data_IF_218599066272
#
_entry.id   IF_218599066272
#
_cell.length_a   1.000
_cell.length_b   1.000
_cell.length_c   1.000
_cell.angle_alpha   90.00
_cell.angle_beta   90.00
_cell.angle_gamma   90.00
#
_symmetry.space_group_name_H-M   'P 1'
#
loop_
_entity.id
_entity.type
_entity.pdbx_description
1 polymer ?
#
# COMPACT_ATOMS: atom_id res chain seq x y z
N UNK A 1 -15.36 5.95 -28.74
CA UNK A 1 -14.26 4.92 -28.04
C UNK A 1 -14.74 3.56 -28.42
N UNK A 2 -14.39 3.18 -29.37
CA UNK A 2 -14.72 1.48 -29.47
C UNK A 2 -15.02 0.81 -27.99
N UNK A 3 -16.26 0.09 -27.79
CA UNK A 3 -16.24 -1.09 -26.55
C UNK A 3 -15.43 -1.93 -27.00
N UNK A 4 -14.74 -2.21 -27.89
CA UNK A 4 -13.58 -3.36 -27.90
C UNK A 4 -11.96 -2.82 -26.71
N UNK A 5 -11.81 -3.53 -26.06
CA UNK A 5 -10.68 -3.37 -24.86
C UNK A 5 -9.73 -4.23 -24.74
N UNK A 6 -8.58 -4.24 -24.41
CA UNK A 6 -7.48 -5.25 -24.16
C UNK A 6 -8.27 -6.74 -24.03
N UNK A 7 -8.86 -7.04 -22.99
CA UNK A 7 -9.34 -8.02 -22.49
C UNK A 7 -10.19 -8.47 -23.86
N UNK A 8 -10.96 -7.90 -24.17
CA UNK A 8 -11.93 -8.27 -25.32
C UNK A 8 -10.67 -8.46 -26.96
N UNK A 9 -9.96 -7.90 -27.02
CA UNK A 9 -8.94 -8.41 -28.08
C UNK A 9 -7.85 -9.58 -27.93
N UNK A 10 -7.54 -9.94 -26.49
CA UNK A 10 -7.27 -11.34 -25.96
C UNK A 10 -8.13 -12.26 -26.20
N UNK A 11 -9.32 -12.31 -25.78
CA UNK A 11 -10.63 -13.54 -26.00
C UNK A 11 -10.61 -13.81 -27.92
N UNK A 12 -10.60 -12.72 -28.37
CA UNK A 12 -10.42 -12.76 -30.17
C UNK A 12 -9.62 -13.66 -30.32
N UNK A 13 -8.59 -13.03 -29.89
CA UNK A 13 -7.54 -13.96 -30.38
C UNK A 13 -7.29 -15.54 -29.66
N UNK A 14 -7.24 -15.68 -28.32
CA UNK A 14 -7.37 -16.86 -27.81
C UNK A 14 -8.68 -17.45 -28.99
N UNK A 15 -9.61 -17.19 -29.49
CA UNK A 15 -10.69 -17.58 -29.84
C UNK A 15 -10.40 -18.00 -31.37
N UNK A 16 -9.56 -17.09 -32.21
CA UNK A 16 -8.57 -18.00 -33.50
C UNK A 16 -7.88 -19.57 -33.34
N UNK A 17 -7.89 -19.87 -31.90
CA UNK A 17 -7.27 -21.34 -31.71
C UNK A 17 -5.60 -21.11 -32.34
N UNK A 18 -4.72 -20.11 -32.34
CA UNK A 18 -3.56 -20.30 -32.56
C UNK A 18 -2.39 -21.17 -32.37
N UNK A 19 -1.53 -21.64 -33.70
CA UNK A 19 -0.54 -22.26 -32.93
C UNK A 19 0.08 -21.51 -31.97
N UNK A 20 0.91 -21.84 -30.68
CA UNK A 20 1.29 -21.23 -29.46
C UNK A 20 2.51 -21.92 -29.79
N UNK A 21 3.75 -21.58 -30.18
CA UNK A 21 5.55 -21.78 -30.23
C UNK A 21 6.38 -21.05 -29.21
N UNK A 22 5.37 -19.92 -28.84
CA UNK A 22 5.86 -18.99 -27.82
C UNK A 22 5.26 -19.28 -26.31
N UNK A 23 6.28 -18.97 -25.94
CA UNK A 23 6.28 -19.16 -24.30
C UNK A 23 4.55 -18.31 -24.17
N UNK A 24 3.39 -18.40 -22.90
CA UNK A 24 4.03 -19.28 -21.46
C UNK A 24 3.71 -21.07 -22.08
N UNK A 25 4.77 -22.32 -21.57
CA UNK A 25 4.76 -23.29 -21.60
C UNK A 25 3.71 -24.31 -21.92
N UNK A 26 2.30 -24.46 -20.96
CA UNK A 26 1.56 -24.58 -20.93
C UNK A 26 0.72 -24.38 -22.35
N UNK A 27 0.87 -23.19 -23.13
CA UNK A 27 0.44 -23.55 -25.13
C UNK A 27 -0.96 -22.83 -24.65
N UNK A 28 -1.84 -21.72 -23.98
CA UNK A 28 -3.12 -21.82 -23.87
C UNK A 28 -3.55 -23.01 -23.68
N UNK A 29 -3.39 -24.17 -22.96
CA UNK A 29 -3.98 -25.70 -22.87
C UNK A 29 -4.35 -26.26 -21.80
N UNK A 30 -3.52 -26.76 -20.72
CA UNK A 30 -3.96 -27.52 -20.12
C UNK A 30 -2.58 -27.44 -19.01
N UNK A 31 -3.23 -26.88 -17.64
CA UNK A 31 -2.29 -26.84 -16.51
C UNK A 31 -2.43 -27.39 -15.39
N UNK A 32 -1.35 -27.86 -14.47
CA UNK A 32 -1.30 -28.82 -13.58
C UNK A 32 -2.35 -28.98 -12.69
N UNK A 33 -2.67 -27.15 -12.36
CA UNK A 33 -4.49 -27.11 -11.41
C UNK A 33 -5.32 -26.85 -12.21
N UNK A 34 -6.22 -27.63 -12.70
CA UNK A 34 -7.61 -27.65 -13.57
C UNK A 34 -8.22 -26.10 -13.47
N UNK A 35 -8.24 -25.87 -12.12
CA UNK A 35 -9.34 -24.47 -11.76
C UNK A 35 -8.53 -23.46 -12.87
N UNK A 36 -7.18 -23.58 -12.90
CA UNK A 36 -6.37 -22.27 -13.98
C UNK A 36 -6.44 -22.49 -15.44
N UNK A 37 -7.24 -23.49 -15.80
CA UNK A 37 -7.81 -24.43 -17.33
C UNK A 37 -8.75 -23.43 -18.11
N UNK A 38 -9.84 -22.37 -17.45
CA UNK A 38 -10.34 -21.66 -17.78
C UNK A 38 -9.03 -20.42 -18.33
N UNK A 39 -7.85 -19.56 -17.65
CA UNK A 39 -7.13 -18.70 -17.80
C UNK A 39 -6.32 -18.86 -18.43
N UNK A 40 -5.48 -20.03 -18.99
CA UNK A 40 -4.54 -20.64 -19.76
C UNK A 40 -4.62 -20.21 -20.87
N UNK A 41 -6.13 -20.03 -21.84
CA UNK A 41 -6.51 -19.66 -23.24
C UNK A 41 -5.79 -17.92 -23.36
N UNK A 42 -6.00 -17.16 -22.23
CA UNK A 42 -5.71 -15.61 -22.17
C UNK A 42 -4.23 -15.76 -21.77
N UNK A 43 -3.48 -16.71 -21.08
CA UNK A 43 -2.23 -16.31 -20.87
C UNK A 43 -1.47 -16.46 -22.21
N UNK A 44 -0.75 -15.25 -22.43
CA UNK A 44 -0.18 -15.04 -23.28
C UNK A 44 1.31 -14.49 -23.31
N UNK A 45 1.95 -13.87 -23.73
CA UNK A 45 3.64 -12.96 -23.85
C UNK A 45 2.98 -12.28 -24.84
N UNK A 46 4.24 -11.19 -25.26
CA UNK A 46 4.47 -10.10 -25.86
C UNK A 46 4.46 -10.21 -27.56
N UNK A 47 3.00 -10.85 -27.74
CA UNK A 47 2.85 -10.73 -29.42
C UNK A 47 2.28 -9.73 -30.48
N UNK A 48 2.24 -9.49 -31.25
CA UNK A 48 1.81 -8.29 -32.32
C UNK A 48 0.61 -8.13 -31.95
N UNK A 49 -0.61 -9.02 -31.99
CA UNK A 49 -2.17 -9.23 -31.16
C UNK A 49 -2.41 -8.98 -29.80
N UNK A 50 -1.47 -9.64 -29.02
CA UNK A 50 -1.66 -9.02 -27.53
C UNK A 50 -0.97 -7.86 -27.05
N UNK A 51 -0.10 -7.45 -27.76
CA UNK A 51 0.52 -6.18 -27.22
C UNK A 51 1.85 -6.15 -26.31
N UNK A 52 2.03 -4.99 -25.98
CA UNK A 52 3.55 -5.78 -24.95
C UNK A 52 3.58 -4.33 -23.72
N UNK A 53 3.43 -4.97 -22.70
CA UNK A 53 3.40 -3.41 -21.64
C UNK A 53 4.45 -2.99 -21.14
N UNK A 54 5.51 -2.87 -22.19
CA UNK A 54 6.87 -2.33 -22.39
C UNK A 54 6.98 -1.32 -23.21
N UNK A 55 6.34 -1.59 -24.57
CA UNK A 55 6.65 -1.45 -25.73
C UNK A 55 5.74 0.04 -25.80
N UNK A 56 4.50 0.24 -25.84
CA UNK A 56 3.04 0.64 -26.55
C UNK A 56 2.95 0.79 -27.66
N UNK A 57 1.70 1.63 -28.01
CA UNK A 57 0.92 2.05 -28.97
C UNK A 57 -0.19 0.75 -29.34
N UNK A 58 -0.58 0.15 -28.61
CA UNK A 58 -1.45 -0.73 -28.52
C UNK A 58 -2.72 -1.17 -27.32
N UNK A 59 -3.77 -1.83 -27.44
CA UNK A 59 -4.86 -1.84 -26.70
C UNK A 59 -4.36 -2.00 -25.12
N UNK A 60 -2.89 -2.37 -24.83
CA UNK A 60 -2.88 -2.55 -23.45
C UNK A 60 -2.46 -0.57 -23.15
N UNK A 61 -2.06 0.36 -23.88
CA UNK A 61 -1.65 1.25 -23.64
C UNK A 61 -3.09 2.11 -23.46
N UNK A 62 -3.71 1.74 -24.56
CA UNK A 62 -5.37 2.92 -24.31
C UNK A 62 -5.76 2.20 -23.20
N UNK A 63 -5.72 0.90 -22.50
CA UNK A 63 -6.50 0.91 -21.75
C UNK A 63 -6.18 1.19 -20.54
N UNK A 64 -4.49 1.75 -20.13
CA UNK A 64 -3.81 2.36 -19.46
C UNK A 64 -4.38 3.87 -19.06
N UNK A 65 -4.38 4.04 -20.47
CA UNK A 65 -4.63 5.97 -20.81
C UNK A 65 -6.03 6.05 -20.16
N UNK A 66 -7.26 5.17 -20.50
CA UNK A 66 -8.29 5.27 -19.44
C UNK A 66 -8.44 5.21 -18.58
N UNK A 67 -7.72 3.99 -18.01
CA UNK A 67 -7.41 4.52 -15.75
C UNK A 67 -6.53 5.43 -15.53
N UNK A 68 -6.07 6.38 -16.37
CA UNK A 68 -5.24 7.39 -16.58
C UNK A 68 -6.28 8.57 -16.32
N UNK A 69 -7.09 8.32 -17.36
CA UNK A 69 -8.48 9.48 -17.43
C UNK A 69 -9.28 9.44 -16.10
N UNK A 70 -9.57 8.19 -15.95
CA UNK A 70 -10.12 8.23 -14.72
C UNK A 70 -10.40 8.51 -14.03
N UNK A 71 -8.75 8.70 -13.47
CA UNK A 71 -8.37 9.49 -12.20
C UNK A 71 -7.99 10.56 -12.39
N UNK A 72 -7.83 11.26 -13.47
CA UNK A 72 -7.32 12.75 -13.69
C UNK A 72 -6.09 12.88 -13.34
N UNK A 73 -5.22 11.79 -13.76
CA UNK A 73 -3.59 11.99 -13.99
C UNK A 73 -3.27 11.50 -15.35
N UNK A 74 -1.86 12.06 -15.38
CA UNK A 74 -1.50 11.78 -16.81
C UNK A 74 -0.88 10.58 -17.61
N UNK A 75 -0.44 9.46 -16.80
CA UNK A 75 -0.48 8.33 -16.99
C UNK A 75 -0.60 7.33 -16.12
N UNK A 76 -0.61 6.30 -16.17
CA UNK A 76 -0.92 5.27 -15.67
C UNK A 76 0.19 4.07 -16.17
N UNK A 77 0.07 2.60 -15.28
CA UNK A 77 0.81 1.59 -15.60
C UNK A 77 0.55 0.60 -14.68
N UNK A 78 -0.01 -0.69 -15.35
CA UNK A 78 0.03 -1.65 -14.64
C UNK A 78 0.58 -2.36 -14.10
N UNK A 79 1.29 -2.63 -12.76
CA UNK A 79 2.07 -3.13 -11.68
C UNK A 79 1.46 -4.53 -11.49
N UNK A 80 2.24 -5.53 -11.70
CA UNK A 80 2.04 -6.70 -11.36
C UNK A 80 3.01 -7.50 -10.54
N UNK A 81 3.46 -6.86 -9.84
CA UNK A 81 4.60 -6.89 -8.78
C UNK A 81 3.88 -6.07 -7.71
N UNK A 82 2.89 -5.90 -7.36
CA UNK A 82 1.95 -5.37 -6.56
C UNK A 82 2.25 -3.61 -6.42
N UNK A 83 2.04 -3.19 -5.22
CA UNK A 83 2.44 -1.70 -4.86
C UNK A 83 3.93 -1.68 -4.29
N UNK A 84 4.66 -2.74 -4.28
CA UNK A 84 6.46 -2.65 -3.95
C UNK A 84 6.82 -2.25 -5.24
N UNK A 85 6.48 -2.82 -6.06
CA UNK A 85 6.59 -2.46 -7.74
C UNK A 85 6.27 -0.87 -8.29
N UNK A 86 5.38 -0.35 -7.34
CA UNK A 86 4.72 1.04 -7.62
C UNK A 86 5.85 1.94 -6.96
N UNK A 87 5.89 1.61 -5.57
CA UNK A 87 7.23 2.34 -4.90
C UNK A 87 8.56 2.12 -5.46
N UNK A 88 8.93 1.44 -5.61
CA UNK A 88 10.15 1.63 -6.68
C UNK A 88 10.32 2.25 -7.84
N UNK A 89 9.36 2.21 -8.36
CA UNK A 89 8.73 3.33 -9.52
C UNK A 89 8.67 4.28 -9.35
N UNK A 90 7.87 4.88 -8.66
CA UNK A 90 8.11 6.27 -7.94
C UNK A 90 9.13 6.58 -8.08
N UNK A 91 10.01 6.12 -7.15
CA UNK A 91 11.39 6.71 -6.51
C UNK A 91 12.43 6.48 -7.34
N UNK A 92 12.29 5.70 -8.60
CA UNK A 92 12.78 5.70 -10.13
C UNK A 92 12.83 6.67 -10.95
N UNK A 93 11.09 6.80 -10.90
CA UNK A 93 10.69 7.95 -11.77
C UNK A 93 10.92 9.65 -11.16
N UNK A 94 11.35 9.88 -10.01
CA UNK A 94 10.88 11.58 -9.23
C UNK A 94 12.58 11.27 -8.83
N UNK A 95 13.43 10.69 -8.52
CA UNK A 95 14.57 11.06 -7.46
C UNK A 95 15.62 10.27 -8.23
N UNK A 96 17.02 10.96 -7.88
CA UNK A 96 18.30 10.02 -8.48
C UNK A 96 19.37 9.78 -7.53
N UNK A 97 19.91 8.63 -7.68
CA UNK A 97 20.77 8.80 -6.37
C UNK A 97 21.97 9.55 -5.42
N UNK A 98 21.56 9.82 -4.58
CA UNK A 98 22.39 11.00 -3.36
C UNK A 98 21.29 11.65 -3.05
N UNK A 99 19.80 12.37 -3.82
CA UNK A 99 18.77 12.92 -3.49
C UNK A 99 18.48 12.99 -2.14
N UNK A 100 18.36 13.93 -1.41
CA UNK A 100 17.39 14.15 0.06
C UNK A 100 15.78 13.64 -0.28
N UNK A 101 15.52 12.84 0.47
CA UNK A 101 13.98 12.68 0.77
C UNK A 101 13.08 12.86 1.57
N UNK A 102 12.22 13.53 1.79
CA UNK A 102 11.36 13.30 3.14
C UNK A 102 10.37 12.44 2.96
N UNK A 103 10.66 11.48 4.31
CA UNK A 103 9.72 9.66 3.93
C UNK A 103 9.48 10.35 5.07
N UNK A 104 7.90 9.84 5.61
CA UNK A 104 6.85 9.40 6.22
C UNK A 104 7.09 8.42 7.17
N UNK A 105 7.37 8.17 8.57
CA UNK A 105 7.89 7.35 9.35
C UNK A 105 7.08 5.83 9.21
N UNK A 106 5.92 5.86 8.95
CA UNK A 106 4.95 4.53 8.74
C UNK A 106 4.65 3.83 7.79
N UNK A 107 6.03 4.03 6.68
CA UNK A 107 5.93 4.03 5.71
C UNK A 107 5.91 2.51 5.50
N UNK A 108 5.79 1.35 4.24
CA UNK A 108 5.64 0.64 4.57
C UNK A 108 7.59 -0.79 4.08
N UNK A 109 7.60 -1.72 4.19
CA UNK A 109 9.26 -1.96 4.27
C UNK A 109 9.47 -1.64 2.70
N UNK A 110 9.08 -1.58 1.90
CA UNK A 110 9.35 -1.71 0.00
C UNK A 110 9.79 -0.03 0.03
N UNK A 111 9.05 0.69 1.09
CA UNK A 111 9.93 2.43 0.92
C UNK A 111 11.78 2.00 1.01
N UNK A 112 12.18 1.33 2.42
CA UNK A 112 13.29 1.31 2.71
C UNK A 112 14.13 0.44 1.48
N UNK A 113 13.12 -0.57 1.21
CA UNK A 113 14.10 -1.20 -0.19
C UNK A 113 14.10 -0.17 -1.10
N UNK A 114 13.18 0.86 -1.41
CA UNK A 114 13.72 1.58 -2.00
C UNK A 114 14.82 2.86 -2.04
N UNK A 115 15.27 2.88 -0.97
CA UNK A 115 15.64 3.89 -0.45
C UNK A 115 17.58 3.54 -0.45
N UNK A 116 17.49 2.37 -0.28
CA UNK A 116 19.15 1.22 0.03
C UNK A 116 19.08 1.20 -1.87
N UNK A 117 18.02 0.83 -2.46
CA UNK A 117 18.39 0.56 -4.15
C UNK A 117 18.85 1.63 -4.66
N UNK A 118 18.10 2.86 -4.43
CA UNK A 118 18.18 4.07 -4.98
C UNK A 118 19.21 4.94 -4.79
N UNK A 119 20.09 4.52 -3.70
CA UNK A 119 21.21 5.20 -2.49
C UNK A 119 20.16 6.84 -2.38
N UNK A 120 19.28 6.55 -1.57
CA UNK A 120 19.08 8.01 -1.03
C UNK A 120 19.15 8.48 0.17
N UNK A 121 18.99 9.62 0.88
CA UNK A 121 19.19 10.04 2.04
C UNK A 121 17.60 10.46 2.72
N UNK A 122 17.15 9.66 3.69
CA UNK A 122 15.54 10.29 4.14
C UNK A 122 15.97 10.72 4.98
N UNK A 123 14.96 11.86 5.06
CA UNK A 123 14.39 12.92 6.18
C UNK A 123 13.00 12.00 6.87
N UNK A 124 13.33 11.58 8.18
CA UNK A 124 12.38 10.63 8.16
C UNK A 124 11.14 11.91 9.22
N UNK A 125 9.72 11.98 8.52
CA UNK A 125 8.50 12.97 9.29
C UNK A 125 8.04 11.91 9.90
N UNK A 126 7.47 12.41 11.34
CA UNK A 126 6.50 12.16 12.32
C UNK A 126 5.35 12.29 12.01
N UNK A 127 4.92 11.36 12.14
CA UNK A 127 2.95 11.76 12.78
C UNK A 127 2.43 12.12 14.10
N UNK A 128 1.82 13.02 14.37
CA UNK A 128 1.25 12.98 15.59
C UNK A 128 0.98 11.73 16.73
N UNK A 129 1.38 11.07 17.66
CA UNK A 129 0.46 10.40 17.90
C UNK A 129 -0.42 9.87 18.91
N UNK A 130 -1.37 9.90 18.61
CA UNK A 130 -2.96 10.08 19.50
C UNK A 130 -2.85 9.20 20.30
N UNK A 131 -2.48 9.24 21.45
CA UNK A 131 -2.38 8.86 22.41
C UNK A 131 -3.74 8.01 22.98
N UNK A 132 -5.05 8.09 22.86
CA UNK A 132 -5.69 7.94 23.37
C UNK A 132 -6.57 6.29 22.39
N UNK A 133 -5.42 6.56 21.50
CA UNK A 133 -5.92 5.50 20.11
C UNK A 133 -4.97 4.59 19.87
N UNK A 134 -3.06 4.82 20.37
CA UNK A 134 -1.96 4.33 20.35
C UNK A 134 -2.10 4.00 18.88
N UNK A 135 -2.15 4.74 17.62
CA UNK A 135 -2.24 4.86 16.07
C UNK A 135 -1.53 6.60 16.18
N UNK A 136 -0.60 6.54 15.14
CA UNK A 136 -0.32 7.60 14.71
C UNK A 136 -1.49 8.42 13.41
N UNK A 137 -1.56 9.59 13.76
CA UNK A 137 -2.59 10.55 13.18
C UNK A 137 -2.05 10.67 11.33
N UNK A 138 -2.71 11.74 10.57
CA UNK A 138 -2.25 12.31 9.48
C UNK A 138 -1.02 13.15 9.39
N UNK A 139 -0.29 12.77 8.63
CA UNK A 139 0.98 13.50 8.22
C UNK A 139 0.72 15.11 8.46
N UNK A 140 1.32 15.99 9.28
CA UNK A 140 1.04 17.21 8.95
C UNK A 140 1.54 18.40 7.66
N UNK A 141 1.20 19.62 7.25
CA UNK A 141 1.82 20.38 6.94
C UNK A 141 2.90 21.36 7.34
N UNK A 142 2.58 21.57 9.03
CA UNK A 142 3.49 21.82 9.76
C UNK A 142 4.90 20.64 9.71
N UNK A 143 4.67 19.75 10.30
CA UNK A 143 5.89 18.86 9.95
C UNK A 143 6.50 18.80 8.42
N UNK A 144 5.84 18.69 7.59
CA UNK A 144 6.55 19.00 6.37
C UNK A 144 7.03 20.54 6.04
N UNK A 145 6.57 21.60 6.44
CA UNK A 145 7.06 22.61 6.56
C UNK A 145 8.50 23.01 7.34
N UNK A 146 8.19 22.00 8.29
CA UNK A 146 9.66 22.27 9.59
C UNK A 146 10.52 21.23 8.99
N UNK A 147 10.47 20.47 8.33
CA UNK A 147 11.30 19.56 7.59
C UNK A 147 12.41 20.00 6.41
N UNK A 148 11.28 20.32 5.50
CA UNK A 148 11.75 21.27 4.19
C UNK A 148 12.79 23.13 4.67
N UNK A 149 12.35 23.66 5.76
CA UNK A 149 12.95 24.22 6.45
C UNK A 149 14.58 24.05 7.12
N UNK A 150 14.65 23.22 7.09
CA UNK A 150 15.60 22.20 7.44
C UNK A 150 16.32 21.50 6.45
N UNK A 151 15.83 21.01 5.13
CA UNK A 151 16.04 20.69 4.19
C UNK A 151 15.56 20.85 2.86
N UNK A 152 16.15 22.21 3.13
CA UNK A 152 15.43 22.95 1.55
C UNK A 152 15.94 22.07 0.32
N UNK A 153 16.86 20.91 0.30
CA UNK A 153 17.44 20.31 -1.22
C UNK A 153 16.77 19.22 -1.40
N UNK A 154 15.90 18.65 -0.32
CA UNK A 154 14.45 18.07 -1.19
C UNK A 154 13.83 17.82 -1.58
N UNK A 155 14.10 16.21 -2.52
CA UNK A 155 13.61 16.36 -4.17
C UNK A 155 11.95 15.90 -4.07
N UNK A 156 11.81 14.88 -3.32
CA UNK A 156 10.37 14.67 -3.05
C UNK A 156 9.55 14.46 -1.76
N UNK A 157 8.66 14.15 -1.37
CA UNK A 157 7.68 13.50 0.17
C UNK A 157 7.16 12.27 -0.68
N UNK A 158 7.84 11.68 0.40
CA UNK A 158 6.97 10.53 0.30
C UNK A 158 5.80 10.20 1.50
N UNK A 159 4.47 9.72 1.36
CA UNK A 159 3.24 9.92 2.32
C UNK A 159 2.44 8.44 1.97
N UNK A 160 2.30 7.69 3.59
CA UNK A 160 1.50 6.88 3.15
C UNK A 160 -0.01 6.98 3.49
N UNK A 161 -1.00 6.64 2.54
CA UNK A 161 -2.07 7.55 3.17
C UNK A 161 -3.41 6.54 1.97
N UNK A 162 -4.09 5.93 2.37
CA UNK A 162 -4.84 5.80 3.86
C UNK A 162 -3.14 4.53 4.83
N UNK A 163 -3.36 4.77 6.04
CA UNK A 163 -2.39 3.98 6.83
C UNK A 163 -3.12 2.75 7.14
N UNK A 164 -2.41 1.77 7.29
CA UNK A 164 -2.85 0.23 7.44
C UNK A 164 -4.20 0.51 8.53
N UNK A 165 -4.29 1.57 9.51
CA UNK A 165 -5.44 1.67 10.14
C UNK A 165 -6.54 2.51 9.51
N UNK A 166 -6.31 2.88 8.76
CA UNK A 166 -7.27 3.52 7.35
C UNK A 166 -7.37 5.13 7.60
N UNK A 167 -6.35 5.76 8.50
CA UNK A 167 -6.03 7.04 9.07
C UNK A 167 -5.61 7.90 7.20
N UNK A 168 -6.01 8.57 7.05
CA UNK A 168 -5.88 9.73 5.98
C UNK A 168 -5.16 10.79 6.09
N UNK A 169 -4.11 11.18 5.20
CA UNK A 169 -3.54 12.42 5.08
C UNK A 169 -4.17 13.52 4.42
N UNK A 170 -4.53 14.80 4.35
CA UNK A 170 -4.43 15.60 3.63
C UNK A 170 -3.52 16.29 2.10
N UNK A 171 -3.82 15.54 1.25
CA UNK A 171 -3.03 15.83 0.29
C UNK A 171 -2.83 16.50 -0.50
N UNK A 172 -4.01 17.18 -0.73
CA UNK A 172 -4.11 18.42 -1.19
C UNK A 172 -3.48 19.57 -0.37
N UNK A 173 -3.22 19.88 0.59
CA UNK A 173 -2.81 20.69 1.52
C UNK A 173 -1.28 20.22 1.06
N UNK A 174 -0.93 19.12 1.56
CA UNK A 174 0.07 18.35 1.45
C UNK A 174 1.31 18.71 -0.08
N UNK A 175 0.52 18.72 -0.91
CA UNK A 175 0.53 19.25 -2.66
C UNK A 175 1.34 20.53 -2.67
N UNK A 176 0.19 21.56 -2.50
CA UNK A 176 0.19 22.85 -2.42
C UNK A 176 1.55 23.44 -1.82
N UNK A 177 1.90 22.33 -0.52
CA UNK A 177 2.86 23.08 0.04
C UNK A 177 4.59 22.37 -0.66
N UNK A 178 4.27 21.21 -1.20
CA UNK A 178 5.44 20.78 -1.85
C UNK A 178 5.68 21.46 -2.82
N UNK A 179 4.51 21.37 -4.07
CA UNK A 179 5.24 22.45 -5.43
C UNK A 179 5.12 23.72 -5.02
N UNK A 180 4.61 24.43 -4.25
CA UNK A 180 5.61 25.39 -3.44
C UNK A 180 7.24 25.86 -3.27
N UNK A 181 7.29 24.46 -2.73
CA UNK A 181 8.98 24.45 -2.73
C UNK A 181 9.70 23.75 -3.61
N UNK A 182 9.01 23.14 -4.95
CA UNK A 182 9.93 22.49 -5.99
C UNK A 182 9.88 21.03 -5.51
N UNK A 183 9.15 20.66 -4.60
CA UNK A 183 9.48 18.87 -4.04
C UNK A 183 8.15 18.32 -4.83
N UNK A 184 8.49 16.82 -4.91
CA UNK A 184 7.81 16.20 -6.04
C UNK A 184 6.67 15.05 -4.72
N UNK A 185 5.75 15.58 -4.27
CA UNK A 185 4.49 14.65 -3.64
C UNK A 185 4.20 13.03 -4.03
N UNK A 186 4.62 12.40 -3.77
CA UNK A 186 4.84 10.65 -3.84
C UNK A 186 4.11 9.67 -2.95
N UNK A 187 2.48 9.22 -3.38
CA UNK A 187 1.81 8.66 -2.21
C UNK A 187 1.89 7.22 -2.40
N UNK A 188 2.57 6.29 -1.15
CA UNK A 188 2.14 5.36 -1.29
C UNK A 188 0.44 4.80 -0.55
N UNK A 189 -0.21 4.95 -1.73
CA UNK A 189 -2.00 4.28 -1.33
C UNK A 189 -2.69 3.03 -1.96
N UNK A 190 -1.32 2.10 -1.23
CA UNK A 190 -1.34 0.97 -1.26
C UNK A 190 -2.90 -0.24 -1.12
N UNK A 191 -3.74 0.85 0.26
CA UNK A 191 -4.64 0.55 0.47
C UNK A 191 -5.84 1.67 0.12
N UNK A 192 -5.56 2.59 -0.91
CA UNK A 192 -6.81 3.53 -0.95
C UNK A 192 -7.08 3.22 -2.28
N UNK A 193 -7.50 2.10 -3.44
CA UNK A 193 -7.95 2.20 -4.60
C UNK A 193 -9.03 2.06 -4.50
N UNK A 194 -9.91 1.64 -3.83
CA UNK A 194 -11.40 2.27 -3.73
C UNK A 194 -11.66 3.81 -2.99
N UNK A 195 -10.93 4.41 -2.75
CA UNK A 195 -11.27 6.16 -2.16
C UNK A 195 -11.74 7.04 -3.27
N UNK A 196 -11.68 6.46 -4.43
CA UNK A 196 -12.32 7.85 -5.73
C UNK A 196 -13.99 7.19 -5.96
N UNK A 197 -14.31 6.12 -4.97
CA UNK A 197 -16.03 5.51 -5.46
C UNK A 197 -16.97 5.87 -4.14
N UNK A 198 -15.75 5.89 -2.65
CA UNK A 198 -16.61 6.24 -1.21
C UNK A 198 -16.02 7.77 -1.01
N UNK A 199 -15.24 8.66 -1.14
CA UNK A 199 -14.80 10.47 -1.06
C UNK A 199 -15.73 10.33 -1.99
N UNK A 200 -16.28 12.07 -1.00
CA UNK A 200 -17.16 13.23 -2.07
C UNK A 200 -17.96 12.57 -3.27
N UNK A 201 -19.01 13.36 -2.87
CA UNK A 201 -19.72 13.66 -4.39
C UNK A 201 -19.52 14.81 -4.92
N UNK A 202 -19.38 15.12 -6.26
CA UNK A 202 -19.98 16.25 -6.51
C UNK A 202 -18.67 17.52 -7.85
N UNK A 203 -17.68 17.11 -8.31
CA UNK A 203 -17.08 17.19 -9.44
C UNK A 203 -17.31 16.36 -10.88
N UNK A 204 -17.88 17.20 -11.79
CA UNK A 204 -18.53 17.14 -13.54
C UNK A 204 -17.83 16.10 -14.03
N UNK A 205 -16.61 16.61 -13.89
CA UNK A 205 -15.24 16.67 -14.57
C UNK A 205 -14.23 15.06 -14.53
N UNK A 206 -14.73 14.25 -13.79
CA UNK A 206 -14.08 13.00 -13.66
C UNK A 206 -14.95 12.10 -13.35
N UNK A 207 -15.20 10.83 -14.10
CA UNK A 207 -16.37 9.92 -14.36
C UNK A 207 -16.51 9.50 -12.79
N UNK A 208 -15.11 9.36 -11.97
CA UNK A 208 -15.16 8.91 -10.53
C UNK A 208 -15.87 9.68 -9.56
N UNK A 209 -15.97 11.21 -10.11
CA UNK A 209 -16.09 11.96 -9.11
C UNK A 209 -14.91 12.62 -8.25
N UNK A 210 -14.79 13.22 -7.48
CA UNK A 210 -13.90 13.38 -6.32
C UNK A 210 -12.60 12.40 -6.26
N UNK A 211 -11.11 12.10 -6.69
CA UNK A 211 -10.35 11.40 -6.50
C UNK A 211 -8.93 12.40 -5.76
N UNK A 212 -8.92 11.53 -4.34
CA UNK A 212 -7.90 11.88 -3.14
C UNK A 212 -6.57 12.53 -3.80
N UNK A 213 -5.90 11.33 -4.86
CA UNK A 213 -4.48 11.70 -5.56
C UNK A 213 -4.32 12.77 -6.68
N UNK A 214 -5.21 13.09 -7.23
CA UNK A 214 -5.65 13.92 -8.33
C UNK A 214 -4.48 15.05 -8.53
N UNK A 215 -4.26 15.54 -7.27
CA UNK A 215 -3.07 16.78 -7.45
C UNK A 215 -1.55 16.06 -7.03
N UNK A 216 -1.20 14.62 -6.70
CA UNK A 216 -0.26 14.36 -6.41
C UNK A 216 0.52 14.20 -7.60
N UNK A 217 2.60 13.99 -7.83
CA UNK A 217 2.86 13.77 -8.73
C UNK A 217 2.70 12.37 -9.13
N UNK A 218 2.76 11.42 -7.89
CA UNK A 218 3.10 9.67 -8.03
C UNK A 218 1.78 9.32 -6.99
N UNK A 219 1.55 8.25 -7.30
CA UNK A 219 0.82 7.36 -6.67
C UNK A 219 0.79 5.73 -6.79
N UNK A 220 0.75 5.19 -6.24
CA UNK A 220 0.56 3.22 -6.30
C UNK A 220 -0.49 3.27 -6.04
N UNK A 221 -1.32 2.38 -6.17
CA UNK A 221 -2.43 2.16 -5.51
C UNK A 221 -2.23 0.05 -5.59
N UNK A 222 -2.45 -0.85 -4.52
CA UNK A 222 -3.17 -2.08 -4.59
C UNK A 222 -4.31 -2.03 -5.36
N UNK A 223 -5.02 -2.58 -6.19
CA UNK A 223 -6.28 -3.07 -6.61
C UNK A 223 -6.07 -4.52 -5.53
N UNK A 224 -5.58 -5.02 -5.66
CA UNK A 224 -6.02 -6.52 -4.79
C UNK A 224 -6.48 -6.22 -3.57
N UNK A 225 -5.84 -5.48 -3.23
CA UNK A 225 -6.15 -5.51 -1.35
C UNK A 225 -7.63 -4.37 -1.16
N UNK A 226 -8.07 -4.02 -1.75
CA UNK A 226 -9.36 -3.03 -1.84
C UNK A 226 -10.32 -3.34 -2.92
N UNK A 227 -9.81 -3.67 -4.70
CA UNK A 227 -10.65 -4.12 -5.40
C UNK A 227 -10.90 -5.57 -5.33
N UNK A 228 -12.33 -5.92 -6.45
CA UNK A 228 -12.06 -7.21 -6.89
C UNK A 228 -11.10 -7.54 -8.22
N UNK A 229 -9.72 -7.96 -7.57
CA UNK A 229 -8.33 -7.89 -8.46
C UNK A 229 -7.52 -9.15 -7.86
N UNK A 230 -7.20 -9.97 -8.69
CA UNK A 230 -5.95 -10.56 -8.11
C UNK A 230 -4.78 -9.96 -7.15
N UNK A 231 -4.38 -11.31 -6.38
CA UNK A 231 -3.38 -10.71 -5.41
C UNK A 231 -2.27 -10.35 -6.36
N UNK A 232 -1.27 -9.84 -6.02
CA UNK A 232 0.08 -8.89 -6.64
C UNK A 232 -0.32 -7.87 -7.77
N UNK A 233 -1.61 -7.48 -8.11
CA UNK A 233 -1.81 -6.69 -9.01
C UNK A 233 -1.99 -5.03 -8.29
N UNK A 234 -1.77 -3.99 -9.30
CA UNK A 234 -1.74 -3.05 -8.51
C UNK A 234 -1.35 -1.37 -9.78
N UNK A 235 -1.70 -0.71 -9.39
CA UNK A 235 -1.88 0.58 -10.62
C UNK A 235 -0.59 1.88 -10.18
N UNK A 236 -0.58 2.28 -11.02
CA UNK A 236 0.92 3.02 -10.91
C UNK A 236 0.17 4.52 -11.80
N UNK A 237 -0.10 5.88 -11.05
CA UNK A 237 -0.49 6.74 -11.59
C UNK A 237 0.79 7.67 -11.49
N UNK A 238 1.05 8.50 -12.59
CA UNK A 238 1.79 9.57 -12.30
C UNK A 238 1.53 10.87 -13.22
N UNK A 239 1.80 12.27 -12.90
CA UNK A 239 1.75 13.42 -12.85
C UNK A 239 2.78 14.52 -13.93
N UNK A 240 2.92 15.04 -14.91
CA UNK A 240 3.68 15.83 -15.68
C UNK A 240 5.04 14.79 -16.24
N UNK A 241 4.95 13.56 -16.36
CA UNK A 241 5.81 12.79 -16.99
C UNK A 241 5.18 11.75 -18.21
N UNK A 242 5.83 11.50 -19.02
CA UNK A 242 5.52 10.89 -20.56
C UNK A 242 4.82 9.06 -19.97
N UNK A 243 4.62 8.50 -20.71
CA UNK A 243 4.44 7.01 -20.67
C UNK A 243 5.63 6.07 -20.91
N UNK A 244 6.68 6.65 -21.86
CA UNK A 244 7.55 6.48 -22.02
C UNK A 244 8.48 6.19 -21.10
N UNK A 245 8.62 7.43 -20.14
CA UNK A 245 9.28 7.67 -18.76
C UNK A 245 8.63 7.05 -17.84
N UNK A 246 7.34 6.36 -17.78
CA UNK A 246 6.81 5.93 -16.62
C UNK A 246 7.06 4.29 -16.82
N UNK A 247 7.00 3.92 -18.19
CA UNK A 247 7.42 2.50 -18.31
C UNK A 247 9.16 2.23 -18.18
N UNK A 248 9.94 3.29 -18.75
CA UNK A 248 11.38 3.11 -18.29
C UNK A 248 11.56 2.62 -16.94
N UNK A 249 10.95 3.63 -15.97
CA UNK A 249 11.52 3.43 -14.62
C UNK A 249 10.18 2.40 -13.94
N UNK A 250 9.15 2.12 -14.57
CA UNK A 250 8.58 0.59 -14.02
C UNK A 250 9.74 -0.87 -14.35
N UNK A 251 10.36 -0.43 -15.23
CA UNK A 251 10.72 -1.70 -16.51
C UNK A 251 12.12 -2.07 -15.15
N UNK A 252 12.54 -0.84 -14.43
CA UNK A 252 13.72 -1.74 -13.08
C UNK A 252 13.29 -2.36 -12.17
N UNK A 253 11.99 -2.31 -11.64
CA UNK A 253 11.11 -3.04 -10.65
C UNK A 253 10.55 -4.25 -11.45
N UNK A 254 10.46 -4.60 -12.36
CA UNK A 254 9.24 -5.49 -12.96
C UNK A 254 10.12 -6.75 -13.71
N UNK A 255 9.03 -7.42 -13.59
CA UNK A 255 9.45 -8.61 -14.63
C UNK A 255 9.02 -8.80 -16.18
N UNK A 256 10.07 -8.78 -16.80
CA UNK A 256 10.01 -8.60 -18.20
C UNK A 256 9.04 -9.70 -19.38
N UNK A 257 8.47 -10.86 -18.31
CA UNK A 257 7.19 -11.30 -18.91
C UNK A 257 6.24 -11.42 -17.70
N UNK A 258 5.19 -10.15 -17.66
CA UNK A 258 4.44 -9.82 -17.13
C UNK A 258 2.66 -11.17 -17.39
N UNK A 259 2.35 -11.23 -16.57
CA UNK A 259 1.15 -12.31 -16.35
C UNK A 259 -0.24 -11.75 -17.34
N UNK A 260 -0.22 -11.84 -18.14
CA UNK A 260 -1.49 -11.69 -19.12
C UNK A 260 -2.90 -11.96 -18.83
N UNK A 261 -3.00 -13.09 -17.76
CA UNK A 261 -4.38 -12.93 -16.99
C UNK A 261 -4.63 -11.63 -15.91
N UNK A 262 -3.54 -11.52 -15.13
CA UNK A 262 -3.87 -10.23 -14.15
C UNK A 262 -3.83 -8.26 -15.10
N UNK A 263 -3.04 -8.60 -16.36
CA UNK A 263 -3.23 -7.60 -16.89
C UNK A 263 -5.02 -7.42 -17.25
N UNK A 264 -5.49 -8.64 -17.97
CA UNK A 264 -6.33 -8.65 -18.42
C UNK A 264 -7.77 -8.40 -17.53
N UNK A 265 -7.39 -8.46 -16.03
CA UNK A 265 -7.71 -8.77 -14.69
C UNK A 265 -8.02 -6.98 -14.95
N UNK A 266 -6.76 -6.68 -14.80
CA UNK A 266 -6.98 -4.51 -14.64
C UNK A 266 -7.72 -4.28 -15.55
N UNK A 267 -7.84 -4.64 -16.77
CA UNK A 267 -8.99 -3.92 -17.56
C UNK A 267 -10.12 -4.09 -17.32
N UNK A 268 -10.66 -5.41 -17.20
CA UNK A 268 -11.57 -5.58 -17.05
C UNK A 268 -12.05 -5.33 -15.66
N UNK A 269 -11.50 -4.70 -14.75
CA UNK A 269 -11.32 -3.83 -13.13
C UNK A 269 -11.85 -2.37 -13.40
N UNK A 270 -11.75 -1.73 -14.44
CA UNK A 270 -12.24 -0.27 -14.39
C UNK A 270 -13.20 -0.09 -15.10
N UNK A 271 -14.19 -0.75 -15.72
CA UNK A 271 -15.79 -0.67 -15.97
C UNK A 271 -16.41 -1.89 -14.30
N UNK A 272 -15.77 -2.58 -13.98
CA UNK A 272 -16.70 -3.09 -12.68
C UNK A 272 -16.47 -1.98 -11.42
N UNK A 273 -15.59 -0.78 -11.69
CA UNK A 273 -15.23 -0.53 -10.66
C UNK A 273 -16.81 0.71 -10.47
N UNK A 274 -17.54 1.13 -11.71
CA UNK A 274 -18.32 1.40 -11.91
C UNK A 274 -19.75 1.16 -11.31
N UNK A 275 -19.43 -0.07 -12.28
CA UNK A 275 -21.10 -1.02 -11.65
C UNK A 275 -20.76 -1.28 -9.97
N UNK A 276 -19.49 -1.52 -9.41
CA UNK A 276 -19.94 -1.70 -7.60
C UNK A 276 -19.74 -0.14 -7.19
N UNK A 277 -19.73 1.01 -7.69
CA UNK A 277 -20.13 2.19 -6.88
C UNK A 277 -21.00 2.13 -5.41
N UNK A 278 -22.08 1.73 -5.87
CA UNK A 278 -23.80 2.12 -5.11
C UNK A 278 -23.14 1.03 -3.88
N UNK A 279 -22.52 0.38 -4.26
CA UNK A 279 -21.80 -0.80 -3.48
C UNK A 279 -20.72 -0.78 -2.29
N UNK A 280 -19.86 0.07 -2.82
CA UNK A 280 -18.71 0.38 -2.04
C UNK A 280 -19.67 1.47 -1.07
N UNK A 281 -20.59 2.59 -1.46
CA UNK A 281 -21.55 3.23 -0.75
C UNK A 281 -22.01 2.84 0.44
N UNK A 282 -22.77 1.61 0.26
CA UNK A 282 -23.70 0.74 0.81
C UNK A 282 -22.43 0.25 2.17
N UNK A 283 -21.18 -0.16 1.81
CA UNK A 283 -20.24 -0.92 2.59
C UNK A 283 -19.62 -0.02 3.56
N UNK A 284 -19.49 1.84 3.02
CA UNK A 284 -18.91 2.95 3.91
C UNK A 284 -20.23 2.77 5.19
N UNK A 285 -21.54 2.86 4.49
CA UNK A 285 -22.28 2.84 5.43
C UNK A 285 -22.40 1.67 6.48
N UNK A 286 -22.39 0.80 6.41
CA UNK A 286 -22.50 -0.40 7.21
C UNK A 286 -21.67 -0.09 8.32
N UNK A 287 -19.98 0.04 7.71
CA UNK A 287 -18.82 0.60 8.82
C UNK A 287 -19.30 1.85 9.69
N UNK A 288 -19.90 3.21 8.98
CA UNK A 288 -20.22 3.74 9.57
C UNK A 288 -21.65 3.51 10.82
N UNK A 289 -22.74 2.58 10.96
CA UNK A 289 -23.16 1.96 11.71
C UNK A 289 -22.79 0.82 12.36
N UNK A 290 -21.38 0.32 12.56
CA UNK A 290 -20.18 -0.44 12.90
C UNK A 290 -19.53 0.28 14.41
N UNK A 291 -19.75 0.84 13.44
CA UNK A 291 -18.76 2.64 14.52
C UNK A 291 -19.26 3.18 15.68
N UNK A 292 -21.07 3.64 15.56
CA UNK A 292 -21.54 3.91 16.12
C UNK A 292 -21.84 2.39 17.70
N UNK A 293 -21.98 1.50 17.02
CA UNK A 293 -22.41 0.54 17.72
C UNK A 293 -21.54 -0.56 18.52
N UNK A 294 -19.97 -0.51 18.18
CA UNK A 294 -19.23 -1.31 18.46
C UNK A 294 -17.46 -0.63 19.53
N UNK A 295 -16.74 -0.82 19.85
CA UNK A 295 -15.41 0.06 20.47
C UNK A 295 -14.29 0.12 19.46
N UNK A 296 -14.99 1.22 18.29
CA UNK A 296 -14.44 1.25 17.20
C UNK A 296 -13.31 2.70 17.71
N UNK A 297 -12.01 2.70 16.74
CA UNK A 297 -11.49 4.09 16.76
C UNK A 297 -11.66 5.29 16.87
N UNK A 298 -11.70 6.01 18.03
CA UNK A 298 -12.41 7.42 18.23
C UNK A 298 -12.03 8.79 17.38
N UNK A 299 -11.71 8.15 15.58
CA UNK A 299 -11.47 9.24 14.83
C UNK A 299 -12.66 9.96 14.22
N UNK A 300 -12.43 11.44 14.05
CA UNK A 300 -13.37 11.92 13.00
C UNK A 300 -13.79 10.91 11.77
N UNK A 301 -14.95 10.91 10.96
CA UNK A 301 -15.20 10.09 10.40
C UNK A 301 -14.52 10.84 8.56
N UNK A 302 -14.32 11.82 8.76
CA UNK A 302 -13.00 12.84 7.83
C UNK A 302 -11.87 12.65 7.53
N UNK A 303 -11.03 11.98 8.78
CA UNK A 303 -9.98 11.62 8.63
C UNK A 303 -9.79 9.98 8.96
N UNK A 304 -10.72 9.26 8.18
CA UNK A 304 -10.52 8.13 8.37
C UNK A 304 -11.14 7.32 6.95
N UNK A 305 -10.47 6.31 6.31
CA UNK A 305 -10.59 5.40 5.49
C UNK A 305 -12.88 5.23 5.43
N UNK A 306 -13.82 5.10 4.66
CA UNK A 306 -14.86 4.92 4.79
C UNK A 306 -15.16 3.46 5.17
N UNK A 307 -14.62 2.55 4.11
CA UNK A 307 -14.45 1.35 4.24
C UNK A 307 -13.70 0.37 5.38
N UNK A 308 -12.70 0.99 6.02
CA UNK A 308 -11.92 0.20 7.23
C UNK A 308 -12.74 0.43 8.34
N UNK A 309 -12.71 -0.59 9.15
CA UNK A 309 -13.52 -0.90 10.78
C UNK A 309 -12.32 -1.04 11.39
N UNK A 310 -11.76 -0.33 12.29
CA UNK A 310 -10.53 -0.73 13.59
C UNK A 310 -11.43 -0.52 14.76
N UNK A 311 -11.79 -1.84 15.38
CA UNK A 311 -11.87 -2.17 16.68
C UNK A 311 -10.56 -1.53 18.08
N UNK A 312 -10.83 -1.22 18.74
CA UNK A 312 -10.24 -0.55 19.59
C UNK A 312 -10.27 -1.20 21.16
N UNK A 313 -10.22 -2.45 21.52
CA UNK A 313 -9.84 -3.26 22.72
C UNK A 313 -9.03 -3.22 23.87
N UNK A 314 -8.88 -4.12 24.68
CA UNK A 314 -7.81 -4.62 25.88
C UNK A 314 -6.89 -5.27 24.85
N UNK A 315 -7.29 -6.08 24.54
CA UNK A 315 -6.29 -7.56 23.94
C UNK A 315 -6.67 -8.10 22.58
N UNK A 316 -6.66 -7.30 21.56
CA UNK A 316 -6.86 -7.20 20.08
C UNK A 316 -6.44 -8.66 19.38
N UNK A 317 -5.26 -9.41 20.13
CA UNK A 317 -4.69 -10.50 19.39
C UNK A 317 -5.74 -12.09 19.99
N UNK A 318 -5.84 -11.59 21.30
CA UNK A 318 -7.10 -12.90 21.80
C UNK A 318 -8.32 -12.89 21.42
N UNK A 319 -8.39 -11.76 21.08
CA UNK A 319 -9.68 -11.46 20.12
C UNK A 319 -9.96 -11.56 18.99
N UNK A 320 -8.73 -11.56 18.22
CA UNK A 320 -8.51 -12.21 16.63
C UNK A 320 -8.59 -13.49 16.72
N UNK A 321 -7.91 -14.09 17.62
CA UNK A 321 -7.79 -15.98 17.95
C UNK A 321 -9.74 -15.92 18.54
N UNK A 322 -10.10 -15.64 19.20
CA UNK A 322 -11.57 -15.94 19.26
C UNK A 322 -12.29 -15.82 17.76
N UNK A 323 -12.63 -14.78 17.18
CA UNK A 323 -12.67 -14.54 16.24
C UNK A 323 -12.63 -15.78 14.56
N UNK A 324 -11.26 -16.26 14.78
CA UNK A 324 -11.02 -17.25 14.17
C UNK A 324 -11.42 -18.81 14.42
N UNK A 325 -11.57 -19.13 15.99
CA UNK A 325 -12.64 -20.01 16.05
C UNK A 325 -13.69 -19.63 16.12
N UNK A 326 -14.38 -18.77 15.74
CA UNK A 326 -15.70 -18.65 14.91
C UNK A 326 -15.42 -18.67 13.60
N UNK A 327 -14.18 -18.80 12.87
CA UNK A 327 -13.75 -19.04 11.45
C UNK A 327 -14.38 -17.33 10.76
N UNK A 328 -14.25 -16.02 11.88
CA UNK A 328 -13.96 -15.03 11.15
C UNK A 328 -13.19 -14.72 11.57
N UNK A 329 -12.44 -14.18 10.25
CA UNK A 329 -10.48 -13.60 9.89
C UNK A 329 -10.27 -12.12 9.70
N UNK A 330 -9.86 -11.41 10.58
CA UNK A 330 -9.45 -10.13 10.35
C UNK A 330 -8.39 -10.05 9.20
N UNK A 331 -8.40 -8.36 8.82
CA UNK A 331 -7.28 -8.35 8.15
C UNK A 331 -5.70 -8.19 9.07
N UNK A 332 -5.82 -7.71 10.17
CA UNK A 332 -4.98 -7.41 10.93
C UNK A 332 -5.30 -7.58 12.94
N UNK A 333 -5.14 -8.09 13.92
CA UNK A 333 -4.52 -7.50 14.90
C UNK A 333 -3.57 -7.39 15.12
N UNK A 334 -3.35 -5.88 16.55
CA UNK A 334 -2.21 -5.83 17.46
C UNK A 334 -2.67 -5.87 18.77
N UNK A 335 -1.74 -5.50 19.58
CA UNK A 335 -2.56 -5.87 20.87
C UNK A 335 -3.72 -4.84 21.17
N UNK A 336 -3.88 -3.76 20.99
CA UNK A 336 -5.16 -3.15 21.00
C UNK A 336 -5.85 -2.79 20.19
N UNK A 337 -5.72 -3.70 19.02
CA UNK A 337 -6.57 -3.40 17.75
C UNK A 337 -7.28 -4.37 16.87
N UNK A 338 -7.77 -4.32 16.30
CA UNK A 338 -8.52 -5.57 15.13
C UNK A 338 -8.61 -4.81 13.92
N UNK A 339 -8.33 -4.79 12.33
CA UNK A 339 -8.75 -4.29 11.72
C UNK A 339 -9.03 -4.83 10.33
N UNK A 340 -10.35 -4.86 10.45
CA UNK A 340 -11.16 -5.20 9.39
C UNK A 340 -11.61 -4.69 7.84
N UNK A 341 -10.36 -5.06 6.84
CA UNK A 341 -11.34 -4.56 5.66
C UNK A 341 -12.69 -4.55 5.03
N UNK A 342 -13.36 -3.94 4.73
CA UNK A 342 -14.73 -4.18 4.19
C UNK A 342 -14.48 -3.71 2.41
N UNK A 343 -15.09 -4.32 1.50
CA UNK A 343 -15.22 -4.23 0.37
C UNK A 343 -16.33 -4.42 -0.59
N UNK A 344 -16.59 -3.97 -1.83
CA UNK A 344 -17.84 -4.45 -2.53
C UNK A 344 -18.40 -5.81 -2.63
N UNK A 345 -17.35 -6.57 -2.32
CA UNK A 345 -17.33 -8.24 -2.74
C UNK A 345 -18.44 -8.56 -1.40
N UNK A 346 -18.39 -7.98 -0.38
CA UNK A 346 -18.89 -8.43 1.02
C UNK A 346 -20.36 -8.03 0.74
N UNK A 347 -21.47 -9.28 0.95
CA UNK A 347 -22.74 -9.18 1.26
C UNK A 347 -23.04 -9.13 3.05
N UNK A 348 -24.61 -8.51 2.81
CA UNK A 348 -25.25 -8.78 3.98
C UNK A 348 -25.27 -9.47 4.78
N UNK A 349 -24.91 -10.87 4.52
CA UNK A 349 -24.80 -12.21 5.24
C UNK A 349 -23.71 -11.80 6.28
N UNK A 350 -22.72 -11.67 5.48
CA UNK A 350 -21.03 -11.61 6.16
C UNK A 350 -21.09 -10.37 6.90
N UNK A 351 -21.74 -9.47 6.97
CA UNK A 351 -21.46 -7.95 7.82
C UNK A 351 -22.59 -9.02 9.16
N UNK A 352 -24.09 -9.80 8.97
CA UNK A 352 -24.37 -10.51 10.10
C UNK A 352 -23.71 -11.18 10.82
N UNK A 353 -22.95 -11.93 10.03
CA UNK A 353 -22.08 -13.12 10.59
C UNK A 353 -20.75 -11.83 11.72
N UNK A 354 -20.24 -11.48 10.93
CA UNK A 354 -19.01 -10.17 11.61
C UNK A 354 -19.82 -9.36 12.65
N UNK A 355 -21.16 -8.96 12.76
CA UNK A 355 -21.95 -8.70 14.04
C UNK A 355 -22.23 -9.98 15.39
N UNK A 356 -22.46 -11.03 14.55
CA UNK A 356 -22.94 -11.77 15.71
C UNK A 356 -21.72 -12.44 16.48
N UNK A 357 -20.20 -12.60 15.97
CA UNK A 357 -19.21 -12.54 16.66
C UNK A 357 -18.74 -11.29 17.45
N UNK A 358 -18.88 -10.21 17.10
CA UNK A 358 -18.36 -9.30 17.71
C UNK A 358 -19.32 -9.06 19.17
N UNK A 359 -21.26 -9.45 19.02
CA UNK A 359 -21.54 -9.93 20.40
C UNK A 359 -21.36 -10.73 20.83
N UNK A 360 -20.92 -11.89 20.83
CA UNK A 360 -20.69 -13.25 21.38
C UNK A 360 -19.39 -12.32 21.99
N UNK A 361 -18.46 -12.34 22.02
CA UNK A 361 -17.18 -11.51 22.34
C UNK A 361 -17.33 -10.06 23.58
N UNK A 362 -19.09 -9.76 23.22
CA UNK A 362 -19.28 -8.84 24.25
C UNK A 362 -19.02 -7.45 24.31
N UNK A 363 -18.85 -7.38 22.62
CA UNK A 363 -18.47 -5.55 22.39
C UNK A 363 -19.48 -5.10 21.96
N UNK A 364 -20.43 -5.17 22.33
CA UNK A 364 -21.48 -3.96 21.76
C UNK A 364 -22.18 -3.29 22.65
N UNK A 365 -22.00 -1.90 22.03
CA UNK A 365 -22.23 -0.71 23.49
C UNK A 365 -21.61 -0.61 24.30
N UNK A 366 -19.82 -1.26 24.00
CA UNK A 366 -18.66 -0.69 24.81
C UNK A 366 -18.13 0.04 23.81
N UNK A 367 -17.37 1.23 25.33
CA UNK A 367 -16.40 2.09 24.65
C UNK A 367 -15.43 1.60 24.40
N UNK A 368 -14.66 2.54 23.55
CA UNK A 368 -12.96 1.58 23.14
C UNK A 368 -12.10 1.96 24.24
N UNK A 369 -11.06 0.91 24.35
CA UNK A 369 -10.51 0.82 25.27
C UNK A 369 -9.07 1.96 25.13
N UNK A 370 -8.78 2.98 25.98
CA UNK A 370 -7.75 3.57 25.69
C UNK A 370 -6.66 3.22 26.46
N UNK A 371 -5.53 2.93 25.65
CA UNK A 371 -3.97 2.32 25.58
C UNK A 371 -3.21 2.97 26.33
N UNK A 372 -2.30 2.36 27.23
CA UNK A 372 -1.42 3.19 27.99
C UNK A 372 -0.35 2.64 27.17
N UNK A 373 0.43 3.29 26.11
CA UNK A 373 1.30 2.82 25.11
C UNK A 373 2.00 4.24 24.38
N UNK A 374 3.16 4.72 24.81
CA UNK A 374 3.73 5.81 24.34
C UNK A 374 4.21 5.95 22.97
N UNK A 375 4.45 7.00 22.43
CA UNK A 375 4.92 7.63 20.71
C UNK A 375 6.13 6.22 20.56
N UNK A 376 6.77 5.55 19.57
CA UNK A 376 7.55 5.23 19.30
C UNK A 376 9.39 6.18 19.62
N UNK A 377 10.04 5.53 19.86
CA UNK A 377 11.27 6.47 20.17
C UNK A 377 11.73 6.46 18.32
N UNK A 378 12.54 7.83 18.73
CA UNK A 378 13.40 7.82 17.80
C UNK A 378 14.64 7.25 17.62
N UNK A 379 15.29 6.66 16.63
CA UNK A 379 16.49 5.71 16.53
C UNK A 379 17.25 7.01 16.09
N UNK A 380 18.83 6.98 16.15
CA UNK A 380 19.52 8.00 15.35
C UNK A 380 20.01 6.98 14.74
N UNK A 381 19.92 7.44 13.06
CA UNK A 381 21.03 6.83 11.85
C UNK A 381 22.44 6.84 12.04
N UNK A 382 23.18 5.87 12.16
CA UNK A 382 24.52 5.90 11.50
C UNK A 382 25.24 5.66 10.26
N UNK A 383 24.79 4.79 9.78
CA UNK A 383 24.72 4.52 8.27
C UNK A 383 23.77 5.10 7.43
N UNK A 384 23.56 4.93 6.12
CA UNK A 384 22.98 4.97 5.04
C UNK A 384 21.88 3.85 5.23
N UNK A 385 21.19 4.09 4.69
CA UNK A 385 20.13 2.95 4.32
C UNK A 385 20.41 1.77 3.31
N UNK A 386 21.36 2.17 2.21
CA UNK A 386 22.16 1.37 1.27
C UNK A 386 23.67 0.86 1.98
N UNK A 387 24.30 1.26 3.14
CA UNK A 387 25.17 1.21 3.15
C UNK A 387 24.77 0.10 4.50
N UNK A 388 23.52 0.51 5.62
CA UNK A 388 23.60 -1.01 6.22
C UNK A 388 22.68 -2.03 5.64
N UNK A 389 21.54 -1.76 4.61
CA UNK A 389 21.67 -2.88 3.70
C UNK A 389 22.34 -3.92 3.15
N UNK A 390 23.69 -3.34 2.50
CA UNK A 390 24.27 -4.11 1.61
C UNK A 390 25.92 -4.29 2.90
N UNK A 391 25.88 -3.92 3.96
CA UNK A 391 27.04 -4.19 4.78
C UNK A 391 26.96 -5.75 4.90
N UNK A 392 28.10 -6.56 5.67
CA UNK A 392 27.81 -8.06 6.09
C UNK A 392 27.43 -8.00 7.31
N UNK A 393 26.35 -8.64 7.35
CA UNK A 393 25.02 -8.97 7.95
C UNK A 393 25.32 -10.10 9.18
N UNK A 394 24.70 -9.99 10.97
CA UNK A 394 24.91 -11.31 11.86
C UNK A 394 23.90 -11.40 12.14
N UNK A 395 23.22 -12.26 12.59
CA UNK A 395 22.46 -12.95 13.29
C UNK A 395 22.28 -12.16 14.77
N UNK A 396 21.71 -11.48 15.29
CA UNK A 396 21.77 -10.78 16.64
C UNK A 396 20.44 -11.28 17.30
N UNK A 397 20.40 -11.48 18.78
CA UNK A 397 19.35 -11.82 19.76
C UNK A 397 18.94 -10.63 20.13
N UNK A 398 17.88 -10.35 20.19
CA UNK A 398 17.64 -8.60 20.86
C UNK A 398 18.20 -8.29 22.06
N UNK A 399 18.03 -9.19 22.96
CA UNK A 399 18.82 -8.99 24.52
C UNK A 399 20.52 -9.09 24.56
N UNK A 400 21.11 -9.02 23.04
CA UNK A 400 22.32 -8.97 23.37
C UNK A 400 22.40 -7.44 21.91
N UNK A 401 21.70 -6.88 21.84
CA UNK A 401 21.43 -5.91 20.54
C UNK A 401 21.83 -4.31 20.99
N UNK A 402 22.08 -4.52 21.79
CA UNK A 402 22.22 -2.81 22.54
C UNK A 402 23.62 -2.47 21.79
N UNK A 403 23.28 -1.33 21.35
CA UNK A 403 24.29 -0.27 20.70
C UNK A 403 24.47 -0.65 19.22
N UNK A 404 24.02 -2.05 18.84
CA UNK A 404 23.75 -2.44 17.38
C UNK A 404 23.49 -1.54 16.62
N UNK A 405 23.67 -1.43 15.24
CA UNK A 405 23.14 -1.41 14.15
C UNK A 405 22.51 -1.78 13.00
N UNK A 406 21.25 -1.64 13.30
CA UNK A 406 19.97 -2.66 12.08
C UNK A 406 20.84 -2.76 10.58
N UNK A 407 20.52 -3.82 10.23
CA UNK A 407 20.97 -4.35 9.10
C UNK A 407 19.40 -4.37 8.39
N UNK A 408 18.50 -4.60 8.62
CA UNK A 408 17.02 -4.91 7.83
C UNK A 408 16.22 -4.25 8.97
N UNK A 409 15.10 -3.96 8.31
CA UNK A 409 13.57 -3.17 9.27
C UNK A 409 13.45 -3.78 10.60
N UNK A 410 13.51 -3.43 11.64
CA UNK A 410 12.77 -4.22 12.73
C UNK A 410 11.35 -3.64 12.39
N UNK A 411 10.36 -4.20 11.70
CA UNK A 411 8.97 -4.31 11.84
C UNK A 411 7.66 -5.27 12.70
N UNK A 412 7.17 -4.91 13.81
CA UNK A 412 6.21 -5.87 14.13
C UNK A 412 5.33 -6.32 12.96
N UNK A 413 4.70 -7.36 13.05
CA UNK A 413 4.17 -7.31 12.20
C UNK A 413 2.86 -8.57 12.59
N UNK A 414 1.24 -8.12 12.48
CA UNK A 414 0.92 -7.03 12.07
C UNK A 414 1.31 -6.03 12.39
N UNK A 415 1.34 -4.42 11.76
CA UNK A 415 1.35 -4.23 10.51
C UNK A 415 2.23 -4.26 9.41
N UNK A 416 3.55 -4.43 9.85
CA UNK A 416 4.89 -4.47 9.28
C UNK A 416 5.59 -3.30 8.60
N UNK A 417 4.89 -2.28 10.17
CA UNK A 417 5.67 -0.69 9.70
C UNK A 417 6.68 -0.83 10.73
N UNK A 418 7.75 -0.14 9.75
CA UNK A 418 9.21 -0.14 10.64
C UNK A 418 9.52 0.46 11.75
N UNK A 419 9.48 0.27 13.41
CA UNK A 419 10.01 0.91 14.00
C UNK A 419 11.45 1.11 14.22
N UNK A 420 12.34 0.80 13.71
CA UNK A 420 13.33 0.60 13.94
C UNK A 420 14.22 0.06 12.31
N UNK A 421 14.56 1.32 11.34
CA UNK A 421 15.32 1.58 9.55
C UNK A 421 16.39 0.93 9.89
N UNK A 422 16.91 0.44 8.67
CA UNK A 422 18.11 0.28 8.88
C UNK A 422 19.48 1.16 8.26
N UNK A 423 20.34 0.94 9.36
CA UNK A 423 21.34 2.41 9.68
C UNK A 423 21.08 2.84 11.02
N UNK A 424 19.77 2.20 11.61
CA UNK A 424 19.90 2.98 12.99
C UNK A 424 19.83 2.43 14.36
N UNK A 425 20.22 2.79 15.20
CA UNK A 425 21.43 1.92 16.41
C UNK A 425 19.88 1.71 17.29
N UNK A 426 20.05 0.22 17.68
CA UNK A 426 19.36 0.01 19.17
C UNK A 426 19.95 0.73 20.48
N UNK A 427 18.53 1.93 21.30
CA UNK A 427 19.10 2.37 22.21
C UNK A 427 18.54 1.29 23.04
N UNK A 428 18.73 2.03 24.30
CA UNK A 428 18.05 1.01 25.59
C UNK A 428 16.35 1.42 25.29
N UNK A 429 16.06 2.56 25.04
CA UNK A 429 14.43 3.18 24.73
C UNK A 429 13.98 2.16 23.76
N UNK A 430 14.59 1.66 22.61
CA UNK A 430 14.23 1.02 21.95
C UNK A 430 14.45 0.03 22.43
N UNK A 431 14.83 -0.89 22.45
CA UNK A 431 14.73 -2.21 23.19
C UNK A 431 13.50 -2.12 24.29
N UNK A 432 13.19 -1.44 25.08
CA UNK A 432 12.18 -1.26 25.63
C UNK A 432 10.98 -1.32 25.08
N UNK A 433 10.82 -0.67 24.26
CA UNK A 433 9.68 -0.59 23.42
C UNK A 433 9.22 -1.77 22.55
N UNK A 434 10.41 -2.09 21.88
CA UNK A 434 10.28 -3.38 21.08
C UNK A 434 9.64 -4.65 21.91
N UNK A 435 10.11 -4.70 23.55
CA UNK A 435 9.82 -6.00 24.41
C UNK A 435 8.22 -5.73 25.22
N UNK A 436 7.64 -4.03 24.44
CA UNK A 436 6.40 -3.60 25.39
C UNK A 436 5.64 -4.42 23.60
N UNK A 437 6.28 -4.39 22.28
CA UNK A 437 5.29 -4.97 21.50
C UNK A 437 5.42 -6.42 21.01
N UNK A 438 5.45 -7.12 22.13
CA UNK A 438 5.60 -8.33 21.85
C UNK A 438 6.62 -9.17 21.02
N UNK A 439 7.74 -8.10 21.17
CA UNK A 439 9.39 -8.94 21.10
C UNK A 439 9.65 -9.25 22.31
N UNK A 440 10.88 -10.33 22.31
CA UNK A 440 11.44 -10.63 23.59
C UNK A 440 12.98 -10.67 23.38
N UNK A 441 13.82 -11.66 24.33
CA UNK A 441 15.46 -11.14 24.33
C UNK A 441 15.85 -12.31 23.37
N UNK A 442 14.80 -12.87 23.26
CA UNK A 442 15.51 -14.14 22.22
C UNK A 442 14.88 -13.99 20.76
N UNK A 443 14.15 -12.92 20.79
CA UNK A 443 13.92 -12.60 19.31
C UNK A 443 15.15 -12.22 18.63
N UNK A 444 14.96 -13.03 16.90
CA UNK A 444 16.69 -12.85 16.46
C UNK A 444 16.34 -11.32 15.09
N UNK A 445 16.97 -10.98 15.00
CA UNK A 445 17.12 -9.61 14.09
C UNK A 445 18.70 -9.64 13.22
N UNK A 446 18.56 -8.91 12.57
CA UNK A 446 19.61 -8.60 11.37
C UNK A 446 20.39 -7.31 12.14
N UNK A 447 21.76 -7.67 12.20
CA UNK A 447 22.69 -6.05 12.89
C UNK A 447 24.16 -6.33 11.39
N UNK A 448 24.17 -4.69 11.83
CA UNK A 448 25.13 -4.74 10.51
C UNK A 448 26.64 -5.32 11.38
N UNK A 449 27.21 -6.52 10.76
CA UNK A 449 28.47 -6.80 11.14
C UNK A 449 29.79 -5.82 11.25
N UNK A 450 30.31 -5.54 12.88
CA UNK A 450 30.92 -4.89 13.12
C UNK A 450 32.55 -5.25 12.62
N UNK A 451 33.04 -4.48 11.68
CA UNK A 451 34.79 -4.78 11.29
C UNK A 451 35.41 -5.20 12.24
N UNK A 452 35.80 -6.39 12.22
CA UNK A 452 36.96 -6.66 13.03
C UNK A 452 38.13 -6.46 12.53
N UNK A 453 38.89 -4.95 13.39
CA UNK A 453 39.89 -4.76 13.12
C UNK A 453 41.13 -5.65 12.59
#
# INVERSE_FOLDING_TARGET
MSDHNFYDSLVEFAGQNPLRLHMPGHKGKQMPMSEWDALAPLDFTELSPTGNLYGGDDWLEDSERLWAWDWGMDTCFYATGGSTQGILTLFALFTRPGDTVLVDRVCHKSVHSALALFDLNPVWLRRPWLQNCAVTGPLTCEEVERALKTHPEAKALLVTSPTYYGVLSDLDALAELCHARGVKLLVDGAHGAHLPLVLREGEKNCLLGFNPFRGVDGVTVSAHKTLSAPGQTALIFANGVTIPQLRRAAGLAATSSPSYPMLAALDKLRPWMYESRDRYRQVAGWCAELRQSYPCLPLDSAGLDPCRLVLQVEDGNRLAQKLEDMGIYVEMSDQFHLVCILTAADEEGDLLRLKRGLNVLGLRGKTPFVPDLEAPPVPEAKLSPRQARFAREKRTRLGQALGKIVADPIAPYPPGVPVVAPGEVLTEKILDYLYKLCYDKSSVILTVEEATD
#
